data_IF_202749812899
#
_entry.id   IF_202749812899
#
_cell.length_a   1.000
_cell.length_b   1.000
_cell.length_c   1.000
_cell.angle_alpha   90.00
_cell.angle_beta   90.00
_cell.angle_gamma   90.00
#
_symmetry.space_group_name_H-M   'P 1'
#
loop_
_entity.id
_entity.type
_entity.pdbx_description
1 polymer ?
#
# COMPACT_ATOMS: atom_id res chain seq x y z
N UNK A 1 -6.75 9.43 17.34
CA UNK A 1 -7.42 8.41 16.60
C UNK A 1 -5.67 7.82 15.75
N UNK A 2 -5.72 6.55 15.74
CA UNK A 2 -4.95 5.80 14.93
C UNK A 2 -4.90 6.26 13.55
N UNK A 3 -3.73 6.63 13.11
CA UNK A 3 -3.53 6.76 11.49
C UNK A 3 -3.41 5.08 11.06
N UNK A 4 -4.36 5.15 9.72
CA UNK A 4 -4.92 3.72 9.79
C UNK A 4 -3.78 4.39 8.26
N UNK A 5 -3.01 2.61 7.91
CA UNK A 5 -2.15 2.55 6.98
C UNK A 5 -2.29 1.49 5.98
N UNK A 6 -2.43 1.56 4.83
CA UNK A 6 -3.10 0.53 4.44
C UNK A 6 -1.29 -0.06 3.22
N UNK A 7 -0.82 -1.17 3.28
CA UNK A 7 0.35 -1.60 2.58
C UNK A 7 -0.36 -2.66 1.98
N UNK A 8 0.36 -2.33 0.08
CA UNK A 8 -0.37 -3.31 -0.42
C UNK A 8 1.18 -3.89 -1.33
N UNK A 9 1.04 -5.59 -1.33
CA UNK A 9 2.71 -5.77 -1.36
C UNK A 9 2.26 -7.29 -1.58
N UNK A 10 2.59 -7.98 -2.95
CA UNK A 10 2.49 -9.44 -3.12
C UNK A 10 3.28 -10.67 -2.84
N UNK A 11 4.37 -9.59 -2.27
CA UNK A 11 5.35 -10.20 -1.18
C UNK A 11 5.31 -10.64 -0.02
N UNK A 12 4.58 -11.68 0.46
CA UNK A 12 4.31 -11.67 2.03
C UNK A 12 5.07 -11.43 2.98
N UNK A 13 6.60 -11.71 3.01
CA UNK A 13 7.74 -11.49 3.64
C UNK A 13 7.76 -9.86 3.96
N UNK A 14 7.93 -9.20 2.83
CA UNK A 14 7.87 -7.52 2.87
C UNK A 14 6.47 -7.21 3.30
N UNK A 15 5.25 -7.96 3.14
CA UNK A 15 3.84 -6.85 3.80
C UNK A 15 4.19 -7.06 5.36
N UNK A 16 4.19 -8.76 5.34
CA UNK A 16 4.72 -8.94 7.08
C UNK A 16 5.55 -8.05 7.81
N UNK A 17 7.09 -8.10 7.29
CA UNK A 17 7.71 -7.30 7.71
C UNK A 17 7.20 -5.52 8.11
N UNK A 18 6.72 -5.19 7.14
CA UNK A 18 6.36 -3.68 7.36
C UNK A 18 4.49 -3.89 7.72
N UNK A 19 4.59 -4.73 8.21
CA UNK A 19 3.00 -4.83 9.00
C UNK A 19 3.44 -4.49 10.48
N UNK A 20 4.68 -5.63 11.07
CA UNK A 20 5.36 -5.15 12.10
C UNK A 20 5.37 -4.18 12.53
N UNK A 21 6.77 -3.56 11.84
CA UNK A 21 7.26 -2.49 11.68
C UNK A 21 6.32 -0.91 12.29
N UNK A 22 5.57 -0.90 11.22
CA UNK A 22 4.37 -0.15 10.98
C UNK A 22 3.55 0.00 12.52
N UNK A 23 3.10 -1.42 12.72
CA UNK A 23 2.29 -1.36 13.97
C UNK A 23 3.00 -1.25 15.51
N UNK A 24 4.62 -1.45 15.72
CA UNK A 24 5.53 -1.13 16.40
C UNK A 24 5.60 0.26 16.96
N UNK A 25 5.98 1.04 15.88
CA UNK A 25 5.56 2.34 15.90
C UNK A 25 4.40 3.25 16.23
N UNK A 26 3.31 2.30 16.27
CA UNK A 26 2.16 2.79 16.87
C UNK A 26 1.01 3.03 15.88
N UNK A 27 1.04 2.61 14.86
CA UNK A 27 0.16 2.94 13.37
C UNK A 27 -1.03 1.71 13.32
N UNK A 28 -1.73 1.69 12.84
CA UNK A 28 -3.06 0.94 12.41
C UNK A 28 -3.03 0.52 11.37
N UNK A 29 -2.44 -1.01 10.90
CA UNK A 29 -2.38 -1.19 9.32
C UNK A 29 -3.55 -2.33 8.86
N UNK A 30 -3.45 -1.93 7.26
CA UNK A 30 -4.14 -2.91 6.55
C UNK A 30 -3.61 -3.31 5.58
N UNK A 31 -3.91 -4.54 5.30
CA UNK A 31 -3.18 -5.53 4.38
C UNK A 31 -3.66 -6.02 3.42
N UNK A 32 -3.37 -5.66 1.60
CA UNK A 32 -3.72 -6.10 0.44
C UNK A 32 -2.64 -7.10 0.03
N UNK A 33 -2.87 -8.21 -0.88
CA UNK A 33 -1.68 -9.22 -1.46
C UNK A 33 -2.06 -9.02 -2.74
N UNK A 34 -2.83 -8.23 -3.15
CA UNK A 34 -2.58 -8.19 -4.91
C UNK A 34 -3.41 -6.94 -5.10
N UNK A 35 -3.19 -6.76 -7.01
CA UNK A 35 -4.22 -5.36 -7.00
C UNK A 35 -5.41 -5.76 -6.33
N UNK A 36 -6.40 -6.53 -7.00
CA UNK A 36 -7.56 -6.58 -7.03
C UNK A 36 -7.93 -6.12 -5.16
N UNK A 37 -7.41 -6.78 -4.16
CA UNK A 37 -7.73 -6.74 -2.97
C UNK A 37 -7.37 -5.15 -2.41
N UNK A 38 -6.51 -4.73 -3.14
CA UNK A 38 -5.67 -3.09 -2.78
C UNK A 38 -6.79 -2.51 -3.19
N UNK A 39 -7.24 -2.03 -4.62
CA UNK A 39 -8.78 -1.66 -5.29
C UNK A 39 -9.52 -1.77 -3.97
N UNK A 40 -10.16 -3.33 -3.29
CA UNK A 40 -11.29 -3.13 -2.83
C UNK A 40 -11.29 -2.67 -1.44
N UNK A 41 -9.84 -2.84 -1.14
CA UNK A 41 -9.79 -1.87 0.62
C UNK A 41 -10.07 -0.16 0.43
N UNK A 42 -9.39 0.06 -0.56
CA UNK A 42 -9.42 1.75 -1.25
C UNK A 42 -10.83 1.97 -1.18
N UNK A 43 -11.44 1.17 -1.62
CA UNK A 43 -13.18 1.54 -2.12
C UNK A 43 -14.02 1.24 -1.09
N UNK A 44 -13.68 0.30 -0.06
CA UNK A 44 -13.82 0.00 1.42
C UNK A 44 -13.82 1.28 2.13
N UNK A 45 -12.88 1.64 2.52
CA UNK A 45 -12.50 2.91 2.92
C UNK A 45 -10.92 3.49 2.82
N UNK A 46 -10.49 4.92 2.51
CA UNK A 46 -9.66 5.71 2.03
C UNK A 46 -8.19 5.14 3.26
N UNK A 47 -7.09 5.20 3.14
CA UNK A 47 -6.12 4.90 4.29
C UNK A 47 -5.98 6.26 4.55
N UNK A 48 -5.55 6.77 5.76
CA UNK A 48 -4.57 7.84 5.81
C UNK A 48 -3.11 8.17 5.07
N UNK A 49 -3.05 6.85 4.90
CA UNK A 49 -1.48 6.85 4.19
C UNK A 49 -1.44 5.37 3.38
N UNK A 50 -0.92 5.20 2.34
CA UNK A 50 -0.68 3.95 1.23
C UNK A 50 0.78 3.81 1.17
N UNK A 51 0.85 2.20 1.40
CA UNK A 51 2.62 2.26 1.12
C UNK A 51 2.17 0.93 -0.14
N UNK A 52 2.65 1.07 -1.83
CA UNK A 52 1.78 0.25 -2.56
C UNK A 52 3.52 0.12 -3.35
N UNK A 53 3.76 -1.38 -3.41
CA UNK A 53 4.69 -2.05 -4.30
C UNK A 53 4.12 -1.38 -5.83
N UNK A 54 4.60 -1.06 -6.71
CA UNK A 54 5.05 -0.57 -8.10
C UNK A 54 4.64 -1.98 -8.60
N UNK A 55 4.60 -3.45 -8.73
CA UNK A 55 4.57 -4.45 -9.39
C UNK A 55 4.14 -5.58 -8.45
N UNK A 56 2.65 -5.62 -9.05
CA UNK A 56 1.83 -6.31 -8.04
C UNK A 56 2.10 -7.66 -9.07
N UNK A 57 0.16 -8.99 -8.78
CA UNK A 57 0.01 -9.63 -9.90
C UNK A 57 -0.52 -8.86 -11.23
N UNK A 58 -0.58 -8.06 -11.49
CA UNK A 58 -1.33 -7.61 -13.23
C UNK A 58 -0.34 -6.91 -13.82
N UNK A 59 0.39 -6.33 -13.65
CA UNK A 59 1.49 -5.97 -14.32
C UNK A 59 2.39 -5.16 -13.40
N UNK A 60 3.27 -4.30 -14.54
CA UNK A 60 4.33 -3.43 -14.47
C UNK A 60 3.76 -2.23 -13.38
N UNK A 61 2.73 -1.71 -13.89
CA UNK A 61 2.44 -0.54 -13.36
C UNK A 61 1.29 -0.42 -12.19
N UNK A 62 1.20 -1.42 -11.52
CA UNK A 62 0.24 -1.89 -10.40
C UNK A 62 0.01 -0.77 -9.44
N UNK A 63 1.15 -0.94 -9.18
CA UNK A 63 0.85 0.38 -7.77
C UNK A 63 1.13 1.61 -8.35
N UNK A 64 1.40 1.98 -9.96
CA UNK A 64 0.97 3.74 -10.29
C UNK A 64 -0.86 3.41 -10.37
N UNK A 65 -0.98 2.45 -10.97
CA UNK A 65 -2.69 2.98 -11.01
C UNK A 65 -3.67 2.74 -9.48
N UNK A 66 -2.94 1.87 -8.82
CA UNK A 66 -3.37 2.12 -7.06
C UNK A 66 -3.69 3.72 -6.63
N UNK A 67 -2.29 4.52 -7.08
CA UNK A 67 -1.73 5.48 -6.73
C UNK A 67 -2.82 6.36 -6.98
N UNK A 68 -3.51 6.08 -8.23
CA UNK A 68 -4.13 7.09 -9.46
C UNK A 68 -5.42 6.95 -8.56
N UNK A 69 -6.13 5.83 -8.75
CA UNK A 69 -7.04 5.24 -8.01
C UNK A 69 -7.60 5.75 -6.72
N UNK A 70 -6.28 6.29 -5.26
CA UNK A 70 -6.40 6.86 -4.44
C UNK A 70 -6.34 8.94 -4.68
N UNK A 71 -5.52 8.62 -5.38
CA UNK A 71 -5.44 10.33 -5.65
C UNK A 71 -7.15 10.98 -6.48
N UNK A 72 -7.80 10.33 -6.68
CA UNK A 72 -9.12 10.23 -7.77
C UNK A 72 -10.13 10.63 -6.78
N UNK A 73 -9.93 9.76 -5.58
CA UNK A 73 -10.51 10.09 -4.07
C UNK A 73 -10.28 10.97 -3.44
N UNK A 74 -9.21 11.44 -3.01
CA UNK A 74 -8.45 12.48 -2.20
C UNK A 74 -7.05 12.85 -2.88
N UNK A 75 -6.77 14.32 -3.57
CA UNK A 75 -5.70 13.94 -3.38
C UNK A 75 -4.28 14.59 -2.46
N UNK A 76 -4.74 14.44 -1.89
CA UNK A 76 -4.26 14.69 -0.11
C UNK A 76 -3.61 13.45 0.26
N UNK A 77 -4.08 12.40 0.14
CA UNK A 77 -3.42 10.92 0.80
C UNK A 77 -1.96 11.11 0.49
N UNK A 78 -1.02 10.86 1.27
CA UNK A 78 0.16 10.21 1.06
C UNK A 78 0.32 9.11 0.36
N UNK A 79 1.10 8.40 -0.66
CA UNK A 79 1.39 7.38 -1.48
C UNK A 79 2.76 7.18 -0.94
N UNK A 80 3.46 6.16 -0.42
CA UNK A 80 4.39 6.01 -0.85
C UNK A 80 4.65 4.56 -1.68
N UNK A 81 5.38 4.50 -3.29
CA UNK A 81 5.64 3.39 -3.56
C UNK A 81 6.96 2.88 -3.55
N UNK A 82 6.93 1.65 -3.37
CA UNK A 82 8.18 0.87 -3.22
C UNK A 82 8.48 0.03 -4.11
N UNK A 83 9.83 0.05 -4.42
CA UNK A 83 10.52 -1.32 -5.93
C UNK A 83 10.93 -2.49 -5.20
N UNK A 84 10.00 -3.40 -5.38
CA UNK A 84 10.17 -4.38 -4.41
C UNK A 84 11.21 -5.30 -4.89
N UNK A 85 12.30 -4.92 -5.55
CA UNK A 85 13.49 -5.93 -6.06
C UNK A 85 14.83 -5.28 -5.61
N UNK A 86 14.86 -4.13 -5.63
CA UNK A 86 15.89 -3.22 -5.57
C UNK A 86 15.81 -2.33 -4.36
N UNK A 87 16.13 -2.28 -3.33
CA UNK A 87 16.78 -1.37 -2.54
C UNK A 87 18.61 -0.65 -2.92
N UNK A 88 18.42 -0.07 -4.11
CA UNK A 88 19.66 0.69 -4.87
C UNK A 88 19.66 1.71 -4.08
N UNK A 89 20.67 1.43 -3.12
CA UNK A 89 20.95 3.10 -2.41
C UNK A 89 22.27 3.57 -2.31
#
# INVERSE_FOLDING_TARGET
MATEILIIDDNADIRNILDELIQDAGYKTRLAANFNQGLSEIDKKLPDVAIIDVKLDKGDNDGIQLLEHIKTKNTDIPVIIISGHVLKL
#
